data_IF_782967149158
#
_entry.id   IF_782967149158
#
_cell.length_a   1.000
_cell.length_b   1.000
_cell.length_c   1.000
_cell.angle_alpha   90.00
_cell.angle_beta   90.00
_cell.angle_gamma   90.00
#
_symmetry.space_group_name_H-M   'P 1'
#
loop_
_entity.id
_entity.type
_entity.pdbx_description
1 polymer ?
#
# COMPACT_ATOMS: atom_id res chain seq x y z
N UNK A 1 -25.47 -0.66 2.20
CA UNK A 1 -24.45 0.53 2.00
C UNK A 1 -23.45 0.43 3.14
N UNK A 2 -21.74 0.02 2.91
CA UNK A 2 -21.16 -0.23 3.88
C UNK A 2 -21.03 1.23 4.69
N UNK A 3 -21.41 1.39 5.42
CA UNK A 3 -21.05 2.09 6.62
C UNK A 3 -19.47 2.47 6.32
N UNK A 4 -19.24 3.68 5.89
CA UNK A 4 -17.60 4.41 5.81
C UNK A 4 -17.62 4.38 7.66
N UNK A 5 -16.09 3.63 7.85
CA UNK A 5 -15.67 3.70 9.71
C UNK A 5 -15.75 5.32 9.88
N UNK A 6 -16.24 5.72 10.75
CA UNK A 6 -15.76 7.15 11.53
C UNK A 6 -14.20 7.31 11.53
N UNK A 7 -13.86 8.44 10.95
CA UNK A 7 -12.96 8.81 10.62
C UNK A 7 -11.89 9.77 12.24
N UNK A 8 -11.33 9.36 12.84
CA UNK A 8 -10.83 9.30 14.58
C UNK A 8 -9.45 10.34 13.76
N UNK A 9 -9.43 11.01 14.73
CA UNK A 9 -8.48 12.43 14.70
C UNK A 9 -8.09 12.61 16.09
N UNK A 10 -6.59 13.35 15.85
CA UNK A 10 -6.31 12.97 17.62
C UNK A 10 -4.79 14.34 16.62
N UNK A 11 -3.89 14.88 17.50
CA UNK A 11 -2.84 15.64 17.93
C UNK A 11 -2.20 14.91 17.06
N UNK A 12 -1.01 15.57 16.35
CA UNK A 12 0.10 14.57 15.79
C UNK A 12 0.78 14.01 16.85
N UNK A 13 1.18 13.02 16.80
CA UNK A 13 1.99 11.77 17.72
C UNK A 13 3.19 12.32 17.66
N UNK A 14 3.71 13.23 16.59
CA UNK A 14 5.07 14.00 16.86
C UNK A 14 4.93 15.26 16.84
N UNK A 15 4.15 15.71 17.48
CA UNK A 15 4.20 17.23 18.36
C UNK A 15 4.23 16.82 19.94
N UNK A 16 4.89 16.63 20.51
CA UNK A 16 4.92 16.51 21.84
C UNK A 16 4.34 17.63 22.41
N UNK A 17 3.59 17.05 24.07
CA UNK A 17 3.16 18.86 24.97
C UNK A 17 4.40 18.70 25.88
N UNK A 18 5.10 19.93 26.33
CA UNK A 18 6.31 20.32 26.67
C UNK A 18 5.97 21.37 26.96
N UNK A 19 5.93 21.65 28.27
CA UNK A 19 6.26 23.06 29.10
C UNK A 19 7.70 23.65 29.14
N UNK A 20 7.71 25.25 28.73
CA UNK A 20 8.67 26.33 28.46
C UNK A 20 8.84 26.44 29.67
N UNK A 21 8.40 26.78 30.76
CA UNK A 21 8.61 27.32 32.05
C UNK A 21 6.99 26.46 33.12
N UNK A 22 6.76 27.62 34.41
CA UNK A 22 5.48 27.11 35.01
C UNK A 22 4.10 27.08 34.56
N UNK A 23 4.40 28.16 33.18
CA UNK A 23 2.66 29.05 33.18
C UNK A 23 2.72 28.64 31.71
N UNK A 24 4.00 28.21 30.76
CA UNK A 24 3.77 28.36 29.08
C UNK A 24 3.87 26.87 28.63
N UNK A 25 2.89 26.77 27.76
CA UNK A 25 3.14 25.38 27.68
C UNK A 25 3.04 25.28 25.52
N UNK A 26 4.11 24.42 25.54
CA UNK A 26 4.30 24.18 23.81
C UNK A 26 3.61 22.82 23.17
N UNK A 27 2.77 23.14 22.30
CA UNK A 27 2.89 21.87 21.56
C UNK A 27 3.83 21.64 19.84
N UNK A 28 4.35 20.54 19.49
CA UNK A 28 5.20 20.82 18.92
C UNK A 28 7.00 20.53 19.31
N UNK A 29 7.69 20.32 18.99
CA UNK A 29 9.36 20.51 19.35
C UNK A 29 9.94 22.08 18.68
N UNK A 30 9.36 22.15 17.37
CA UNK A 30 10.06 23.29 17.01
C UNK A 30 8.90 24.34 16.77
N UNK A 31 8.55 24.65 17.93
CA UNK A 31 7.46 25.52 18.79
C UNK A 31 6.59 25.91 17.96
N UNK A 32 5.85 25.19 16.86
CA UNK A 32 4.40 25.26 16.40
C UNK A 32 3.90 25.82 16.98
N UNK A 33 3.17 25.66 18.25
CA UNK A 33 2.13 26.46 19.08
C UNK A 33 2.60 26.60 20.78
N UNK A 34 2.43 27.88 21.13
CA UNK A 34 2.81 28.28 22.24
C UNK A 34 1.63 28.84 22.83
N UNK A 35 1.15 28.35 24.19
CA UNK A 35 0.18 28.89 24.76
C UNK A 35 0.82 29.55 26.31
N UNK A 36 0.20 30.55 26.58
CA UNK A 36 0.83 31.60 27.62
C UNK A 36 -0.22 31.53 28.70
N UNK A 37 0.03 31.31 30.06
CA UNK A 37 -1.04 31.53 31.30
C UNK A 37 -1.27 30.50 31.14
N UNK A 38 -0.97 29.10 31.14
CA UNK A 38 -2.06 28.35 30.69
C UNK A 38 -2.98 27.90 31.95
N UNK A 39 -4.51 27.81 31.61
CA UNK A 39 -5.50 27.63 32.55
C UNK A 39 -5.03 26.10 33.10
N UNK A 40 -5.07 25.49 33.92
CA UNK A 40 -5.59 23.91 34.00
C UNK A 40 -6.40 22.79 33.02
N UNK A 41 -7.15 23.49 32.63
CA UNK A 41 -8.02 22.61 31.65
C UNK A 41 -7.65 22.88 30.44
N UNK A 42 -6.66 23.71 29.80
CA UNK A 42 -6.13 23.75 28.70
C UNK A 42 -5.09 22.49 28.25
N UNK A 43 -4.51 22.08 29.54
CA UNK A 43 -3.29 21.47 29.25
C UNK A 43 -3.89 19.65 29.82
N UNK A 44 -5.11 19.49 30.51
CA UNK A 44 -5.83 18.24 30.38
C UNK A 44 -6.68 17.90 29.02
N UNK A 45 -7.31 19.20 27.96
CA UNK A 45 -7.63 19.06 26.74
C UNK A 45 -6.76 18.75 26.26
N UNK A 46 -5.62 19.56 25.83
CA UNK A 46 -4.54 19.03 24.92
C UNK A 46 -4.13 17.14 25.29
N UNK A 47 -3.98 16.85 26.46
CA UNK A 47 -3.50 15.83 26.23
C UNK A 47 -4.70 14.55 26.03
N UNK A 48 -5.83 15.00 26.34
CA UNK A 48 -6.64 14.03 25.57
C UNK A 48 -6.91 14.12 24.16
N UNK A 49 -6.67 15.51 23.95
CA UNK A 49 -6.76 15.23 22.08
C UNK A 49 -5.32 14.84 21.60
N UNK A 50 -4.54 14.12 22.23
CA UNK A 50 -3.48 13.19 21.82
C UNK A 50 -3.99 11.61 21.82
N UNK A 51 -4.74 11.72 22.44
CA UNK A 51 -5.75 9.85 21.76
C UNK A 51 -6.81 10.28 20.77
N UNK A 52 -7.00 9.53 19.72
CA UNK A 52 -8.07 9.31 19.14
C UNK A 52 -9.06 9.42 19.51
N UNK A 53 -9.95 11.01 18.85
CA UNK A 53 -11.20 10.93 19.10
C UNK A 53 -12.36 11.26 17.86
N UNK A 54 -13.69 11.60 17.86
CA UNK A 54 -14.44 11.90 16.72
C UNK A 54 -14.63 13.03 17.04
N UNK A 55 -14.16 14.15 15.75
CA UNK A 55 -14.69 15.24 15.98
C UNK A 55 -15.77 15.80 16.36
N UNK A 56 -17.14 14.95 16.44
CA UNK A 56 -18.44 15.00 16.72
C UNK A 56 -18.51 15.15 18.28
N UNK A 57 -17.33 14.44 18.90
CA UNK A 57 -17.13 14.17 19.88
C UNK A 57 -16.34 15.09 20.72
N UNK A 58 -16.01 16.30 20.02
CA UNK A 58 -15.19 17.08 20.56
C UNK A 58 -15.80 18.33 22.08
N UNK A 59 -17.23 19.01 21.88
CA UNK A 59 -17.47 19.00 23.20
C UNK A 59 -17.70 18.67 24.52
N UNK A 60 -17.77 17.37 24.23
CA UNK A 60 -18.02 16.27 25.28
C UNK A 60 -16.69 16.00 26.11
N UNK A 61 -15.64 16.01 25.41
CA UNK A 61 -14.26 15.77 25.66
C UNK A 61 -13.70 17.53 26.50
N UNK A 62 -14.23 18.53 25.86
CA UNK A 62 -13.68 19.80 26.79
C UNK A 62 -14.56 19.79 27.19
N UNK A 63 -15.50 19.61 27.88
CA UNK A 63 -16.25 19.45 29.06
C UNK A 63 -15.91 18.40 29.99
N UNK A 64 -15.40 17.37 29.63
CA UNK A 64 -14.60 16.66 30.75
C UNK A 64 -13.59 17.01 31.15
N UNK A 65 -12.80 18.08 30.11
CA UNK A 65 -11.75 18.76 30.66
C UNK A 65 -11.81 19.33 31.77
N UNK A 66 -13.47 20.26 32.09
CA UNK A 66 -13.46 21.56 32.56
C UNK A 66 -13.30 22.46 31.78
N UNK A 67 -13.20 22.93 30.56
CA UNK A 67 -13.26 23.89 29.63
C UNK A 67 -14.75 24.81 29.03
N UNK A 68 -14.31 26.03 29.19
CA UNK A 68 -15.52 26.14 28.72
C UNK A 68 -15.80 26.39 26.74
N UNK A 69 -16.63 26.17 27.18
CA UNK A 69 -17.11 25.82 25.46
C UNK A 69 -16.66 26.83 24.19
N UNK A 70 -16.92 28.09 24.58
CA UNK A 70 -16.23 29.10 23.65
C UNK A 70 -14.48 29.13 23.44
N UNK A 71 -14.07 28.88 24.48
CA UNK A 71 -12.31 29.28 24.59
C UNK A 71 -11.77 27.57 24.13
N UNK A 72 -12.88 26.50 24.26
CA UNK A 72 -12.38 25.10 24.20
C UNK A 72 -12.51 25.21 22.60
N UNK A 73 -13.60 25.67 21.48
CA UNK A 73 -13.53 25.79 20.23
C UNK A 73 -12.30 26.92 19.70
N UNK A 74 -12.06 27.89 20.35
CA UNK A 74 -10.84 28.76 19.84
C UNK A 74 -9.61 27.58 19.89
N UNK A 75 -9.71 27.28 21.43
CA UNK A 75 -8.22 26.54 21.55
C UNK A 75 -8.13 25.04 19.88
N UNK A 76 -9.17 24.37 19.91
CA UNK A 76 -9.20 23.18 18.92
C UNK A 76 -8.89 24.18 17.54
N UNK A 77 -9.23 25.54 17.37
CA UNK A 77 -8.88 25.73 15.87
C UNK A 77 -7.85 25.97 15.67
N UNK A 78 -7.00 26.65 17.00
CA UNK A 78 -5.17 27.01 16.82
C UNK A 78 -4.86 25.22 16.85
N UNK A 79 -5.50 24.49 16.98
CA UNK A 79 -4.70 23.15 17.03
C UNK A 79 -4.88 22.62 15.83
N UNK A 80 -5.66 22.98 15.17
CA UNK A 80 -6.21 22.49 13.66
C UNK A 80 -5.12 22.11 12.79
N UNK A 81 -4.21 22.50 12.78
CA UNK A 81 -2.93 22.42 12.04
C UNK A 81 -1.60 21.24 12.40
N UNK A 82 -2.19 20.83 13.57
CA UNK A 82 -1.73 20.16 14.32
C UNK A 82 -2.36 18.44 14.47
N UNK A 83 -3.49 18.12 13.83
CA UNK A 83 -4.68 17.14 13.86
C UNK A 83 -4.10 16.62 12.67
N UNK A 84 -4.62 15.52 12.97
CA UNK A 84 -4.16 14.41 11.72
C UNK A 84 -5.16 13.79 12.48
N UNK A 85 -5.60 13.00 10.77
CA UNK A 85 -6.65 11.52 10.96
C UNK A 85 -6.03 10.46 11.31
N UNK A 86 -6.56 10.10 12.00
CA UNK A 86 -6.27 8.16 12.26
C UNK A 86 -6.47 8.00 10.69
N UNK A 87 -5.76 6.65 10.16
CA UNK A 87 -5.52 6.17 8.62
C UNK A 87 -6.34 4.99 9.58
N UNK A 88 -7.15 4.99 8.54
CA UNK A 88 -8.49 3.80 8.55
C UNK A 88 -7.44 2.12 8.85
N UNK A 89 -7.62 1.65 10.17
CA UNK A 89 -6.78 0.67 10.62
C UNK A 89 -6.55 0.01 9.22
N UNK A 90 -4.73 -0.51 8.64
CA UNK A 90 -4.56 -0.72 7.64
C UNK A 90 -5.10 -2.31 7.78
N UNK A 91 -5.10 -2.65 6.22
CA UNK A 91 -6.08 -4.33 6.23
C UNK A 91 -5.22 -5.47 6.86
N UNK A 92 -5.40 -6.36 7.25
CA UNK A 92 -4.58 -7.71 7.37
C UNK A 92 -4.24 -7.69 6.04
N UNK A 93 -3.24 -8.49 6.06
CA UNK A 93 -2.77 -9.26 4.66
C UNK A 93 -2.03 -10.37 5.16
N UNK A 94 -1.68 -11.03 3.75
CA UNK A 94 -1.13 -12.26 3.95
C UNK A 94 -0.04 -12.04 2.76
N UNK A 95 1.32 -13.02 2.99
CA UNK A 95 2.01 -12.49 1.99
C UNK A 95 1.98 -14.27 1.04
N UNK A 96 2.27 -13.85 -0.21
CA UNK A 96 2.51 -15.68 -1.29
C UNK A 96 3.60 -14.87 -2.27
N UNK A 97 4.22 -15.23 -2.57
CA UNK A 97 5.27 -15.72 -3.50
C UNK A 97 4.82 -16.46 -5.06
N UNK A 98 5.41 -15.81 -6.31
CA UNK A 98 4.94 -16.46 -7.21
C UNK A 98 6.39 -16.27 -8.10
N UNK A 99 7.28 -17.45 -8.44
CA UNK A 99 8.40 -17.48 -9.43
C UNK A 99 9.62 -17.55 -8.25
N UNK A 100 9.66 -16.74 -6.98
CA UNK A 100 10.75 -16.37 -5.86
C UNK A 100 10.78 -17.59 -5.59
N UNK A 101 12.38 -17.91 -5.38
CA UNK A 101 12.75 -19.15 -4.72
C UNK A 101 13.81 -18.71 -3.90
N UNK A 102 13.74 -17.14 -3.62
CA UNK A 102 15.00 -16.87 -2.23
C UNK A 102 14.10 -15.96 -1.17
N UNK A 103 13.74 -16.69 -0.19
CA UNK A 103 13.01 -16.20 0.97
C UNK A 103 13.76 -15.21 1.87
N UNK A 104 14.93 -14.47 1.61
CA UNK A 104 14.85 -13.75 1.89
C UNK A 104 14.36 -12.38 1.46
N UNK A 105 13.84 -11.92 0.81
CA UNK A 105 12.79 -11.33 0.11
C UNK A 105 11.22 -11.28 0.61
N UNK A 106 10.68 -12.21 0.67
CA UNK A 106 9.71 -12.47 1.12
C UNK A 106 9.84 -12.51 2.95
N UNK A 107 11.04 -12.66 3.54
CA UNK A 107 10.90 -12.32 4.59
C UNK A 107 11.04 -10.94 4.82
N UNK A 108 12.42 -10.02 4.67
CA UNK A 108 11.93 -8.61 4.27
C UNK A 108 10.91 -7.71 4.30
N UNK A 109 10.37 -8.34 3.47
CA UNK A 109 8.87 -7.57 2.48
C UNK A 109 7.73 -7.82 4.31
N UNK A 110 7.65 -9.14 4.42
CA UNK A 110 6.93 -9.52 6.30
C UNK A 110 7.63 -8.84 7.24
N UNK A 111 8.78 -8.99 7.24
CA UNK A 111 9.03 -7.83 8.89
C UNK A 111 8.99 -6.44 8.36
N UNK A 112 8.95 -5.96 7.47
CA UNK A 112 9.04 -4.38 6.98
C UNK A 112 7.28 -4.17 7.07
N UNK A 113 6.19 -4.93 6.90
CA UNK A 113 5.45 -4.94 7.33
C UNK A 113 4.58 -4.61 8.33
N UNK A 114 4.96 -5.85 8.78
CA UNK A 114 4.59 -6.18 10.67
C UNK A 114 5.35 -4.55 11.21
N UNK A 115 6.40 -4.39 10.92
CA UNK A 115 7.19 -2.86 11.30
C UNK A 115 6.83 -1.82 10.99
N UNK A 116 5.49 -1.72 9.90
CA UNK A 116 4.38 -0.58 9.90
C UNK A 116 3.56 -0.88 10.09
N UNK A 117 3.17 -2.08 11.05
CA UNK A 117 2.02 -2.37 11.91
C UNK A 117 0.73 -2.73 10.89
N UNK A 118 0.97 -3.74 9.95
CA UNK A 118 0.19 -4.24 9.33
C UNK A 118 0.24 -5.93 10.12
N UNK A 119 -1.39 -6.12 10.56
CA UNK A 119 -1.34 -7.44 10.92
C UNK A 119 -1.34 -8.68 10.05
N UNK A 120 -0.23 -9.24 9.83
CA UNK A 120 0.26 -10.66 8.96
C UNK A 120 -0.97 -12.10 9.63
N UNK A 121 -1.72 -12.18 8.75
CA UNK A 121 -2.64 -13.70 8.98
C UNK A 121 -2.59 -14.57 7.94
N UNK A 122 -3.55 -15.33 8.19
CA UNK A 122 -3.48 -17.14 6.90
C UNK A 122 -4.91 -16.06 6.07
N UNK A 123 -4.03 -17.31 5.21
CA UNK A 123 -5.43 -16.83 3.95
C UNK A 123 -6.27 -17.03 3.94
N UNK A 124 -6.23 -18.21 5.09
CA UNK A 124 -8.19 -18.44 5.21
C UNK A 124 -8.66 -17.63 6.28
N UNK A 125 -8.06 -16.31 6.45
CA UNK A 125 -8.79 -15.49 7.60
C UNK A 125 -9.47 -14.06 6.41
N UNK A 126 -10.68 -14.12 5.80
CA UNK A 126 -11.09 -12.56 6.04
C UNK A 126 -12.00 -12.07 6.42
N UNK A 127 -11.65 -10.70 6.21
CA UNK A 127 -11.46 -9.73 4.98
C UNK A 127 -10.17 -9.31 5.47
N UNK A 128 -8.92 -10.32 4.47
CA UNK A 128 -7.29 -10.28 4.21
C UNK A 128 -6.73 -9.65 2.86
N UNK A 129 -6.00 -8.71 2.72
CA UNK A 129 -5.52 -8.66 1.48
C UNK A 129 -4.35 -9.48 1.35
N UNK A 130 -4.05 -9.53 0.25
CA UNK A 130 -2.96 -10.87 -0.59
C UNK A 130 -2.09 -9.75 -0.93
N UNK A 131 -0.71 -10.01 -0.44
CA UNK A 131 0.36 -9.22 -1.17
C UNK A 131 1.52 -10.36 -1.94
N UNK A 132 0.95 -9.96 -3.28
CA UNK A 132 1.84 -11.53 -3.95
C UNK A 132 3.07 -10.76 -4.37
N UNK A 133 4.15 -11.27 -4.25
CA UNK A 133 5.38 -11.08 -4.33
C UNK A 133 6.07 -11.88 -5.25
N UNK A 134 6.26 -11.15 -6.92
CA UNK A 134 6.10 -11.98 -7.99
C UNK A 134 7.96 -11.49 -8.73
N UNK A 135 8.65 -12.86 -9.05
CA UNK A 135 9.54 -12.67 -9.60
C UNK A 135 9.08 -11.85 -11.59
N UNK A 136 10.19 -10.87 -11.58
CA UNK A 136 9.67 -9.77 -13.17
C UNK A 136 8.51 -9.66 -12.73
N UNK A 137 7.86 -9.01 -14.12
CA UNK A 137 6.70 -8.11 -14.17
C UNK A 137 5.51 -8.55 -13.90
N UNK A 138 4.63 -8.77 -12.77
CA UNK A 138 3.39 -8.51 -12.63
C UNK A 138 2.81 -9.02 -13.87
N UNK A 139 2.23 -10.22 -14.26
CA UNK A 139 0.78 -10.70 -15.33
C UNK A 139 -0.14 -10.49 -14.86
N UNK A 140 -1.44 -9.79 -15.41
CA UNK A 140 -2.58 -9.84 -15.04
C UNK A 140 -3.33 -11.63 -14.83
N UNK A 141 -3.13 -12.37 -15.85
CA UNK A 141 -3.76 -13.47 -15.61
C UNK A 141 -3.38 -14.36 -14.20
N UNK A 142 -1.95 -14.62 -13.69
CA UNK A 142 -1.72 -15.29 -12.02
C UNK A 142 -2.75 -14.61 -11.19
N UNK A 143 -3.30 -12.87 -11.45
CA UNK A 143 -4.38 -12.52 -10.36
C UNK A 143 -5.83 -12.32 -10.85
N UNK A 144 -5.96 -12.92 -11.75
CA UNK A 144 -7.57 -13.60 -12.18
C UNK A 144 -8.21 -13.99 -10.93
N UNK A 145 -7.35 -15.00 -10.38
CA UNK A 145 -8.08 -15.87 -9.06
C UNK A 145 -8.73 -14.96 -8.36
N UNK A 146 -8.03 -13.79 -7.75
CA UNK A 146 -7.83 -12.71 -7.17
C UNK A 146 -9.35 -12.49 -7.18
N UNK A 147 -9.83 -11.54 -8.56
CA UNK A 147 -10.81 -10.71 -8.94
C UNK A 147 -11.96 -11.78 -8.79
N UNK A 148 -11.79 -12.91 -9.32
CA UNK A 148 -12.70 -14.35 -9.22
C UNK A 148 -13.46 -14.29 -8.17
N UNK A 149 -12.67 -14.67 -6.92
CA UNK A 149 -12.52 -14.95 -5.28
C UNK A 149 -13.49 -13.43 -4.71
N UNK A 150 -13.20 -12.39 -5.30
CA UNK A 150 -13.50 -11.30 -5.14
C UNK A 150 -12.20 -11.03 -3.73
N UNK A 151 -11.02 -11.37 -4.08
CA UNK A 151 -9.79 -11.02 -2.92
C UNK A 151 -9.08 -9.50 -3.42
N UNK A 152 -9.28 -9.15 -2.27
CA UNK A 152 -8.26 -7.74 -2.50
C UNK A 152 -7.08 -8.31 -2.57
N UNK A 153 -6.22 -7.53 -3.57
CA UNK A 153 -4.57 -8.18 -3.92
C UNK A 153 -3.56 -6.67 -3.95
N UNK A 154 -2.25 -7.11 -3.50
CA UNK A 154 -1.38 -6.05 -3.76
C UNK A 154 0.16 -6.79 -4.62
N UNK A 155 -0.05 -6.86 -5.65
CA UNK A 155 1.57 -7.07 -6.07
C UNK A 155 2.38 -5.99 -6.02
N UNK A 156 3.68 -7.35 -5.99
CA UNK A 156 4.91 -6.59 -5.52
C UNK A 156 6.08 -7.20 -6.24
N UNK A 157 6.06 -6.72 -7.50
CA UNK A 157 7.61 -7.04 -8.99
C UNK A 157 8.45 -6.88 -8.73
N UNK A 158 9.36 -7.81 -8.55
CA UNK A 158 10.94 -7.73 -8.95
C UNK A 158 11.34 -7.93 -9.92
N UNK A 159 11.51 -6.90 -10.55
CA UNK A 159 12.17 -6.31 -11.92
C UNK A 159 13.28 -6.05 -12.39
N UNK A 160 13.99 -6.59 -13.62
CA UNK A 160 15.54 -5.94 -13.45
C UNK A 160 15.76 -4.41 -13.12
N UNK A 161 16.44 -4.46 -12.23
CA UNK A 161 16.97 -2.70 -11.49
C UNK A 161 15.80 -2.16 -11.16
N UNK A 162 14.78 -2.49 -10.79
CA UNK A 162 13.50 -1.85 -9.67
C UNK A 162 12.75 -3.10 -9.30
N UNK A 163 11.82 -2.56 -8.51
CA UNK A 163 10.74 -2.97 -7.91
C UNK A 163 9.27 -2.14 -7.86
N UNK A 164 8.28 -2.96 -8.43
CA UNK A 164 7.13 -2.11 -8.49
C UNK A 164 6.39 -2.65 -7.51
N UNK A 165 5.33 -1.66 -6.70
CA UNK A 165 4.79 -2.16 -5.61
C UNK A 165 3.00 -1.59 -6.09
N UNK A 166 2.15 -2.85 -6.32
CA UNK A 166 0.89 -2.22 -6.95
C UNK A 166 0.34 -2.41 -7.97
N UNK A 167 -1.04 -1.92 -8.65
CA UNK A 167 -1.61 -1.26 -7.74
C UNK A 167 -2.25 -2.06 -6.81
N UNK A 168 -3.05 -1.35 -6.01
CA UNK A 168 -3.60 -2.19 -4.73
C UNK A 168 -5.21 -1.99 -5.70
N UNK A 169 -5.18 -3.61 -5.81
CA UNK A 169 -6.55 -4.11 -6.79
C UNK A 169 -7.85 -4.68 -5.47
N UNK A 170 -8.84 -3.64 -5.71
CA UNK A 170 -10.23 -3.99 -4.68
C UNK A 170 -11.06 -4.30 -5.79
N UNK A 171 -11.44 -5.58 -6.19
CA UNK A 171 -12.28 -6.02 -7.08
C UNK A 171 -13.64 -5.61 -6.98
N UNK A 172 -14.06 -4.88 -8.62
CA UNK A 172 -14.84 -3.75 -8.95
C UNK A 172 -14.67 -2.40 -8.65
N UNK A 173 -13.85 -2.62 -7.41
CA UNK A 173 -13.67 -1.15 -6.71
C UNK A 173 -12.26 -0.29 -7.60
N UNK A 174 -11.38 -0.92 -7.82
CA UNK A 174 -10.12 -0.24 -8.22
C UNK A 174 -9.77 -0.61 -9.04
N UNK A 175 -8.98 -0.07 -10.39
CA UNK A 175 -8.37 -0.65 -11.46
C UNK A 175 -7.48 -2.01 -10.96
N UNK A 176 -7.43 -2.58 -11.77
CA UNK A 176 -6.54 -3.74 -12.43
C UNK A 176 -5.20 -3.99 -12.64
N UNK A 177 -4.65 -4.90 -12.90
CA UNK A 177 -3.49 -4.78 -13.91
C UNK A 177 -3.87 -5.22 -15.20
N UNK A 178 -4.71 -5.62 -15.92
CA UNK A 178 -5.02 -5.25 -17.06
C UNK A 178 -5.66 -4.17 -17.59
N UNK A 179 -6.29 -3.17 -16.51
CA UNK A 179 -6.18 -1.64 -16.58
C UNK A 179 -4.55 -1.09 -17.17
N UNK A 180 -3.77 -1.30 -16.18
CA UNK A 180 -2.48 -0.82 -16.36
C UNK A 180 -2.22 -1.01 -17.49
N UNK A 181 -1.82 -2.82 -18.02
CA UNK A 181 -1.51 -2.91 -19.07
C UNK A 181 -2.11 -2.84 -20.60
N UNK A 182 -3.51 -2.54 -20.06
CA UNK A 182 -4.16 -1.65 -21.76
C UNK A 182 -3.77 -0.58 -21.54
N UNK A 183 -3.68 0.49 -20.78
CA UNK A 183 -3.09 1.89 -20.56
C UNK A 183 -1.45 1.84 -21.09
N UNK A 184 -0.82 0.97 -21.07
CA UNK A 184 0.39 1.16 -21.47
C UNK A 184 0.29 0.49 -22.97
N UNK A 185 -0.49 -0.37 -23.06
CA UNK A 185 -0.58 -0.95 -24.75
C UNK A 185 -0.94 0.54 -25.88
N UNK A 186 -1.98 1.32 -24.94
CA UNK A 186 -2.40 2.56 -25.72
C UNK A 186 -1.07 3.79 -26.05
N UNK A 187 -0.24 3.55 -25.04
CA UNK A 187 1.28 4.17 -25.38
C UNK A 187 2.14 3.91 -25.99
N UNK A 188 2.19 2.87 -26.03
CA UNK A 188 3.02 1.91 -26.70
C UNK A 188 2.55 0.26 -26.89
N UNK A 189 2.02 0.03 -28.34
CA UNK A 189 1.39 -0.85 -29.03
C UNK A 189 2.74 -2.26 -28.86
N UNK A 190 3.44 -2.15 -28.71
CA UNK A 190 4.72 -3.00 -28.36
C UNK A 190 4.36 -3.96 -26.57
N UNK A 191 4.15 -2.85 -25.81
CA UNK A 191 3.79 -3.36 -25.06
C UNK A 191 3.56 -4.80 -24.37
N UNK A 192 2.63 -5.05 -24.91
CA UNK A 192 2.06 -6.73 -24.27
C UNK A 192 3.37 -7.71 -25.07
N UNK A 193 4.12 -7.59 -25.78
CA UNK A 193 5.36 -8.01 -26.51
C UNK A 193 6.84 -7.89 -25.78
N UNK A 194 6.72 -6.57 -24.95
CA UNK A 194 7.68 -6.22 -24.58
C UNK A 194 7.69 -6.78 -22.79
N UNK A 195 6.41 -6.48 -22.13
CA UNK A 195 6.22 -7.01 -21.07
C UNK A 195 6.07 -8.63 -20.86
N UNK A 196 5.44 -9.42 -21.83
CA UNK A 196 5.44 -10.93 -21.53
C UNK A 196 6.97 -11.66 -21.51
N UNK A 197 8.13 -10.85 -22.07
CA UNK A 197 9.58 -10.87 -22.11
C UNK A 197 10.06 -10.93 -20.28
N UNK A 198 9.56 -10.14 -20.09
CA UNK A 198 9.65 -9.52 -18.24
C UNK A 198 8.83 -10.65 -17.79
N UNK A 199 7.60 -10.84 -17.79
CA UNK A 199 7.38 -12.24 -17.05
C UNK A 199 8.27 -13.08 -16.36
N UNK A 200 8.86 -13.92 -15.20
CA UNK A 200 9.53 -14.56 -14.51
C UNK A 200 10.71 -14.47 -14.67
N UNK A 201 11.16 -13.40 -15.19
CA UNK A 201 12.52 -12.68 -15.83
C UNK A 201 13.36 -12.84 -13.85
N UNK A 202 14.58 -13.12 -14.53
CA UNK A 202 15.18 -12.75 -13.10
C UNK A 202 15.80 -11.39 -12.92
N UNK A 203 15.31 -10.57 -11.73
CA UNK A 203 15.99 -9.48 -11.60
C UNK A 203 17.01 -9.42 -11.02
N UNK A 204 17.67 -10.24 -11.44
CA UNK A 204 19.33 -9.88 -10.85
C UNK A 204 19.68 -9.31 -9.78
N UNK A 205 20.31 -9.07 -8.84
CA UNK A 205 20.96 -8.51 -7.43
C UNK A 205 19.48 -7.44 -7.37
N UNK A 206 18.98 -7.60 -6.38
CA UNK A 206 17.78 -6.62 -5.51
C UNK A 206 18.77 -6.42 -4.09
N UNK A 207 18.57 -5.08 -4.13
CA UNK A 207 19.27 -4.17 -2.80
C UNK A 207 18.13 -4.39 -1.84
N UNK A 208 19.03 -4.28 -0.75
CA UNK A 208 18.19 -4.36 0.75
C UNK A 208 17.19 -2.63 0.67
N UNK A 209 17.70 -1.66 0.11
CA UNK A 209 16.69 -0.51 0.47
C UNK A 209 15.41 -0.99 -0.23
N UNK A 210 15.90 -2.19 -1.32
CA UNK A 210 14.79 -1.74 -2.78
C UNK A 210 13.70 -2.63 -1.67
N UNK A 211 13.79 -3.91 -1.09
CA UNK A 211 13.14 -4.40 -0.35
C UNK A 211 12.56 -3.84 0.69
N UNK A 212 13.30 -2.95 1.39
CA UNK A 212 12.65 -2.80 2.53
C UNK A 212 11.91 -1.26 2.52
N UNK A 213 12.01 -0.45 0.91
CA UNK A 213 11.16 0.47 0.51
C UNK A 213 9.97 -0.16 -0.02
N UNK A 214 10.27 -1.28 -0.76
CA UNK A 214 8.59 -1.60 -1.26
C UNK A 214 7.36 -2.46 0.05
N UNK A 215 8.53 -2.78 0.97
CA UNK A 215 7.38 -3.18 2.30
C UNK A 215 6.94 -2.08 2.88
N UNK A 216 7.45 -0.69 2.81
CA UNK A 216 6.60 0.00 3.55
C UNK A 216 6.42 0.71 2.84
N UNK A 217 6.10 0.84 1.40
CA UNK A 217 4.85 1.17 0.35
C UNK A 217 3.48 0.12 0.36
N UNK A 218 4.05 -0.64 0.75
CA UNK A 218 3.10 -1.96 0.44
C UNK A 218 2.06 -1.48 1.65
N UNK A 219 2.75 -1.59 3.07
CA UNK A 219 1.97 -1.18 3.87
C UNK A 219 1.40 0.03 4.23
N UNK A 220 1.88 1.28 3.11
CA UNK A 220 0.64 2.50 2.84
C UNK A 220 -0.10 2.50 2.17
N UNK A 221 -0.46 1.69 1.00
CA UNK A 221 -1.16 1.28 -0.03
C UNK A 221 -2.40 0.69 0.81
N UNK A 222 -1.71 -0.59 1.61
CA UNK A 222 -2.77 -1.51 2.51
C UNK A 222 -3.58 -0.60 3.08
N UNK A 223 -3.02 0.75 4.00
CA UNK A 223 -3.65 1.61 4.21
C UNK A 223 -4.71 2.70 3.57
N UNK A 224 -4.34 2.99 2.63
CA UNK A 224 -5.67 3.50 1.57
C UNK A 224 -6.95 2.95 1.17
N UNK A 225 -8.01 4.19 1.40
CA UNK A 225 -9.10 3.62 1.02
C UNK A 225 -9.24 3.59 -0.65
N UNK A 226 -10.10 2.39 -1.18
CA UNK A 226 -10.29 2.03 -2.67
C UNK A 226 -10.67 3.77 -3.36
N UNK A 227 -10.01 4.42 -3.97
CA UNK A 227 -10.30 5.58 -4.80
C UNK A 227 -10.71 5.26 -6.45
N UNK A 228 -11.45 5.43 -6.96
CA UNK A 228 -11.22 4.96 -8.67
C UNK A 228 -9.83 5.07 -9.40
N UNK A 229 -8.89 5.61 -8.79
CA UNK A 229 -7.37 6.08 -9.26
C UNK A 229 -6.87 4.96 -8.47
N UNK A 230 -5.86 4.07 -8.41
CA UNK A 230 -5.24 3.34 -7.75
C UNK A 230 -3.49 3.95 -8.41
N UNK A 231 -2.74 3.58 -7.13
CA UNK A 231 -1.34 3.99 -7.24
C UNK A 231 -0.37 2.65 -7.49
N UNK A 232 0.32 3.15 -8.28
CA UNK A 232 2.17 2.15 -8.22
C UNK A 232 3.01 3.08 -8.16
N UNK A 233 3.98 2.28 -7.36
CA UNK A 233 5.04 2.83 -6.65
C UNK A 233 6.34 2.17 -7.52
N UNK A 234 7.39 2.39 -8.39
CA UNK A 234 8.41 1.89 -8.63
C UNK A 234 9.77 2.54 -7.58
N UNK A 235 10.73 1.53 -7.26
CA UNK A 235 11.68 1.34 -6.42
C UNK A 235 12.56 1.42 -7.19
N UNK A 236 13.56 2.29 -7.59
CA UNK A 236 14.92 2.50 -8.74
C UNK A 236 15.65 1.51 -7.52
N UNK A 237 17.06 1.35 -7.89
CA UNK A 237 18.02 0.78 -7.62
C UNK A 237 19.06 1.38 -6.37
N UNK A 238 19.30 3.00 -6.64
CA UNK A 238 19.51 3.50 -5.62
C UNK A 238 18.23 4.03 -4.59
N UNK A 239 17.08 3.50 -4.60
CA UNK A 239 16.45 3.79 -3.48
C UNK A 239 15.10 5.05 -3.85
N UNK A 240 15.78 5.64 -5.07
CA UNK A 240 14.23 6.66 -5.57
C UNK A 240 12.96 5.96 -5.72
N UNK A 241 11.99 6.55 -5.54
CA UNK A 241 10.73 6.38 -5.45
C UNK A 241 10.09 7.40 -6.98
N UNK A 242 9.69 6.65 -8.06
CA UNK A 242 8.44 7.22 -8.97
C UNK A 242 6.98 6.58 -8.17
N UNK A 243 5.80 7.91 -8.39
CA UNK A 243 4.56 7.40 -8.25
C UNK A 243 3.40 7.60 -9.81
N UNK A 244 3.08 6.39 -9.98
CA UNK A 244 2.29 6.35 -11.03
C UNK A 244 0.33 6.18 -10.82
N UNK A 245 -0.16 6.63 -11.24
CA UNK A 245 -1.69 6.75 -11.16
C UNK A 245 -2.41 6.17 -12.69
N UNK A 246 -2.98 4.74 -11.94
CA UNK A 246 -3.92 3.93 -12.53
C UNK A 246 -4.92 4.03 -12.63
N UNK A 247 -5.98 4.49 -13.60
CA UNK A 247 -7.40 4.64 -13.55
C UNK A 247 -8.12 3.45 -14.40
N UNK A 248 -9.36 2.67 -14.25
CA UNK A 248 -10.19 1.77 -14.80
C UNK A 248 -9.86 2.49 -16.56
N UNK A 249 -9.42 0.91 -17.44
CA UNK A 249 -9.49 1.36 -18.60
C UNK A 249 -10.80 0.98 -19.41
N UNK A 250 -11.20 1.91 -20.33
CA UNK A 250 -12.73 1.27 -21.05
C UNK A 250 -13.28 0.05 -21.87
N UNK A 251 -11.78 -0.75 -22.04
CA UNK A 251 -11.78 -2.28 -22.67
C UNK A 251 -11.82 -3.22 -21.80
N UNK A 252 -11.44 -2.68 -20.38
CA UNK A 252 -11.56 -3.56 -18.88
C UNK A 252 -12.25 -3.69 -18.43
N UNK A 253 -12.93 -5.51 -18.17
CA UNK A 253 -14.09 -6.14 -17.63
C UNK A 253 -14.13 -6.26 -16.20
N UNK A 254 -13.08 -5.69 -15.36
CA UNK A 254 -12.75 -5.94 -14.11
C UNK A 254 -13.72 -5.13 -13.07
N UNK A 255 -14.79 -4.53 -13.92
CA UNK A 255 -15.77 -3.94 -12.67
C UNK A 255 -16.72 -4.87 -13.15
N UNK A 256 -16.85 -5.76 -14.08
CA UNK A 256 -18.22 -6.56 -14.39
C UNK A 256 -18.10 -7.71 -12.87
N UNK A 257 -19.32 -7.99 -12.88
CA UNK A 257 -19.67 -9.03 -11.90
C UNK A 257 -19.44 -10.25 -12.55
N UNK A 258 -17.89 -10.97 -12.13
CA UNK A 258 -17.90 -12.54 -12.52
C UNK A 258 -18.94 -13.13 -12.95
N UNK A 259 -19.67 -13.62 -13.69
CA UNK A 259 -20.62 -14.61 -14.45
C UNK A 259 -19.89 -15.84 -15.20
N UNK A 260 -20.70 -16.34 -14.22
CA UNK A 260 -19.90 -18.88 -14.35
C UNK A 260 -20.52 -18.96 -16.27
N UNK A 261 -21.10 -18.05 -16.84
CA UNK A 261 -21.25 -18.33 -17.71
C UNK A 261 -20.20 -17.92 -18.80
N UNK A 262 -18.90 -17.33 -18.30
CA UNK A 262 -17.93 -17.09 -19.10
C UNK A 262 -16.72 -17.91 -18.82
N UNK A 263 -16.97 -19.20 -18.27
CA UNK A 263 -16.04 -20.63 -18.55
C UNK A 263 -16.70 -20.75 -20.09
N UNK A 264 -16.07 -19.97 -21.11
CA UNK A 264 -15.97 -20.34 -22.54
C UNK A 264 -14.99 -21.33 -22.25
N UNK A 265 -14.96 -22.06 -23.05
CA UNK A 265 -14.01 -23.43 -23.48
C UNK A 265 -12.35 -22.49 -23.72
N UNK A 266 -11.54 -22.50 -22.78
CA UNK A 266 -9.91 -22.11 -23.16
C UNK A 266 -9.71 -23.67 -23.42
N UNK A 267 -9.84 -23.82 -24.79
CA UNK A 267 -9.00 -24.71 -25.62
C UNK A 267 -7.28 -24.20 -25.05
N UNK A 268 -6.89 -25.16 -24.03
CA UNK A 268 -5.59 -25.04 -23.83
C UNK A 268 -4.72 -24.87 -25.11
N UNK A 269 -4.47 -24.15 -25.14
CA UNK A 269 -3.97 -23.25 -26.45
C UNK A 269 -2.11 -23.79 -25.40
N UNK A 270 -1.60 -24.63 -26.11
CA UNK A 270 -0.20 -24.92 -25.55
C UNK A 270 1.07 -24.07 -26.15
N UNK A 271 1.42 -23.24 -24.98
CA UNK A 271 2.22 -22.21 -25.61
C UNK A 271 3.32 -22.98 -26.34
N UNK A 272 3.41 -22.24 -27.79
CA UNK A 272 4.73 -22.60 -28.63
C UNK A 272 5.89 -22.50 -27.60
N UNK A 273 7.12 -23.68 -27.48
CA UNK A 273 7.81 -23.75 -27.09
C UNK A 273 9.33 -22.68 -27.22
N UNK A 274 9.82 -22.19 -26.50
CA UNK A 274 10.38 -21.20 -26.54
C UNK A 274 11.77 -21.33 -28.09
N UNK A 275 11.81 -20.73 -28.99
CA UNK A 275 12.49 -20.92 -30.16
C UNK A 275 13.92 -20.74 -29.73
N UNK A 276 14.61 -21.00 -28.68
CA UNK A 276 15.55 -21.41 -28.58
C UNK A 276 16.33 -22.17 -27.52
N UNK A 277 16.66 -23.53 -27.93
CA UNK A 277 17.42 -24.84 -27.21
C UNK A 277 18.67 -24.46 -26.97
N UNK A 278 19.05 -24.35 -25.49
CA UNK A 278 20.50 -24.09 -25.55
C UNK A 278 21.54 -25.14 -26.21
N UNK A 279 22.12 -25.00 -26.97
CA UNK A 279 23.30 -25.39 -27.65
C UNK A 279 24.04 -26.22 -26.40
N UNK A 280 24.10 -27.77 -26.27
CA UNK A 280 25.59 -28.05 -25.47
C UNK A 280 26.31 -28.11 -26.22
N UNK A 281 27.61 -26.95 -25.87
CA UNK A 281 28.97 -27.27 -26.74
C UNK A 281 29.39 -28.90 -25.34
N UNK A 282 29.56 -29.82 -26.23
CA UNK A 282 30.30 -30.66 -25.45
C UNK A 282 31.67 -30.46 -26.05
N UNK A 283 32.84 -30.15 -24.84
CA UNK A 283 34.12 -29.99 -24.49
C UNK A 283 34.70 -31.33 -24.50
N UNK A 284 35.18 -31.35 -26.28
CA UNK A 284 36.17 -32.49 -26.25
C UNK A 284 37.34 -32.58 -25.92
N UNK A 285 37.35 -33.34 -24.82
CA UNK A 285 38.85 -33.33 -24.16
C UNK A 285 40.14 -33.88 -25.16
N UNK A 286 40.76 -33.30 -26.09
CA UNK A 286 42.14 -34.31 -26.33
C UNK A 286 43.32 -34.26 -25.35
N UNK A 287 43.67 -35.14 -24.70
CA UNK A 287 44.95 -35.61 -24.21
C UNK A 287 46.18 -35.85 -24.90
N UNK A 288 46.96 -35.11 -25.11
CA UNK A 288 48.45 -35.60 -25.08
C UNK A 288 49.07 -34.99 -24.35
#
# INVERSE_FOLDING_TARGET
MPLTPPILTRVDPNAPLLWRDECTLQLGYDSALSFDAVAPWVERLLSRLRSSFRRGSFDVIAHAAGAPREEARALLARVEPLLVDEPAAARPAWVESIGISDGRCEYRVRESLVDEGITLVDPAQPPAVAVVLVRGAAAALPFARFLRDDIPHLPVSFEPGRVTVGPLVIPGASACLACRDAHATDLDPAWPLLHAQLIGRDPGPIRAVQVAEAGRIAAVLLGEHPASESRIAQVSADGSIGWHSVRFHEECRCREPWSPSQRGTSTETALPAPPFSPTTATASSRRA
#
